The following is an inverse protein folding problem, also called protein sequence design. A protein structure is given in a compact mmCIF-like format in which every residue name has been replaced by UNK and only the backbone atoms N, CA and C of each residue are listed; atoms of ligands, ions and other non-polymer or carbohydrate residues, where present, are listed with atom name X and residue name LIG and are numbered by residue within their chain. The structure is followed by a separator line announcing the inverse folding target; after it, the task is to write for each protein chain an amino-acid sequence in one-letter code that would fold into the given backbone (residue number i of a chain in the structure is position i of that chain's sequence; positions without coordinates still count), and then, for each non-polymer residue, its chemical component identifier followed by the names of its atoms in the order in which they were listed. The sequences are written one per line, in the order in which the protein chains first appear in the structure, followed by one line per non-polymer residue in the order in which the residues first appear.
data_IF_558880675860
#
_entry.id   IF_558880675860
#
_cell.length_a   1.000
_cell.length_b   1.000
_cell.length_c   1.000
_cell.angle_alpha   90.00
_cell.angle_beta   90.00
_cell.angle_gamma   90.00
#
_symmetry.space_group_name_H-M   'P 1'
#
loop_
_entity.id
_entity.type
_entity.pdbx_description
1 polymer ?
#
# COMPACT_ATOMS: atom_id res chain seq x y z
N UNK A 1 -2.50 -27.43 38.24
CA UNK A 1 -3.66 -27.13 36.53
C UNK A 1 -2.77 -25.95 36.23
N UNK A 2 -2.37 -26.97 35.17
CA UNK A 2 -1.78 -26.02 33.75
C UNK A 2 -2.64 -25.13 33.39
N UNK A 3 -2.50 -23.35 32.90
CA UNK A 3 -3.38 -22.66 32.42
C UNK A 3 -3.52 -23.30 30.90
N UNK A 4 -4.68 -23.59 30.52
CA UNK A 4 -5.32 -24.02 29.03
C UNK A 4 -4.56 -22.98 28.08
N UNK A 5 -3.48 -23.69 27.17
CA UNK A 5 -2.75 -23.18 26.38
C UNK A 5 -3.86 -22.12 25.83
N UNK A 6 -3.58 -21.18 25.20
CA UNK A 6 -4.26 -20.09 24.31
C UNK A 6 -4.10 -20.87 23.34
N UNK A 7 -4.69 -20.95 22.10
CA UNK A 7 -4.44 -21.73 20.81
C UNK A 7 -4.59 -20.63 20.23
N UNK A 8 -3.40 -20.39 19.25
CA UNK A 8 -2.85 -19.44 18.24
C UNK A 8 -3.62 -19.79 16.94
N UNK A 9 -4.04 -18.52 16.21
CA UNK A 9 -4.63 -18.70 15.12
C UNK A 9 -3.46 -17.97 13.70
N UNK A 10 -2.53 -18.79 13.19
CA UNK A 10 -2.08 -18.32 12.35
C UNK A 10 -2.59 -18.34 10.46
N UNK A 11 -2.01 -16.50 9.82
CA UNK A 11 -2.81 -16.78 8.44
C UNK A 11 -1.41 -17.18 8.03
N UNK A 12 -1.55 -18.10 6.60
CA UNK A 12 -0.02 -17.90 5.76
C UNK A 12 -0.89 -18.09 4.21
N UNK A 13 0.35 -17.61 3.69
CA UNK A 13 0.11 -17.41 2.09
C UNK A 13 1.33 -17.87 1.62
N UNK A 14 0.73 -18.65 0.24
CA UNK A 14 1.63 -19.60 -0.63
C UNK A 14 1.42 -19.60 -1.79
N UNK A 15 2.64 -19.65 -2.76
CA UNK A 15 2.51 -19.53 -4.45
C UNK A 15 2.02 -20.72 -5.10
N UNK A 16 2.31 -21.88 -4.13
CA UNK A 16 1.96 -23.55 -4.54
C UNK A 16 0.48 -23.97 -3.58
N UNK A 17 -0.57 -23.67 -3.86
CA UNK A 17 -1.88 -23.73 -3.22
C UNK A 17 -1.95 -25.80 -3.17
N UNK A 18 -1.67 -26.11 -4.42
CA UNK A 18 -1.68 -27.56 -4.26
C UNK A 18 -0.55 -28.73 -3.34
N UNK A 19 0.12 -28.16 -3.29
CA UNK A 19 1.31 -28.38 -2.22
C UNK A 19 0.71 -28.51 -0.77
N UNK A 20 0.28 -26.64 0.08
CA UNK A 20 -0.24 -27.19 1.01
C UNK A 20 -2.03 -27.90 0.79
N UNK A 21 -2.67 -27.67 0.05
CA UNK A 21 -4.01 -28.52 0.45
C UNK A 21 -3.73 -29.83 0.00
N UNK A 22 -3.35 -30.30 -0.84
CA UNK A 22 -2.89 -32.09 -1.52
C UNK A 22 -2.13 -32.83 0.08
N UNK A 23 -0.90 -32.01 -0.25
CA UNK A 23 0.63 -32.33 0.94
C UNK A 23 0.08 -32.30 2.17
N UNK A 24 -0.92 -32.17 2.57
CA UNK A 24 -1.33 -31.92 4.02
C UNK A 24 0.02 -31.07 4.68
N UNK A 25 0.46 -29.92 4.38
CA UNK A 25 1.16 -28.99 4.58
C UNK A 25 0.97 -27.59 4.99
N UNK A 26 1.96 -27.18 5.63
CA UNK A 26 2.35 -25.92 5.32
C UNK A 26 3.73 -25.83 4.99
N UNK A 27 4.14 -24.60 4.26
CA UNK A 27 5.79 -24.45 4.10
C UNK A 27 6.06 -22.97 4.19
N UNK A 28 7.19 -22.46 4.64
CA UNK A 28 7.48 -21.28 4.00
C UNK A 28 8.73 -21.54 2.86
N UNK A 29 9.08 -20.45 1.85
CA UNK A 29 10.34 -20.17 1.18
C UNK A 29 11.38 -19.97 1.75
N UNK A 30 12.44 -19.21 1.64
CA UNK A 30 13.94 -19.31 1.84
C UNK A 30 14.62 -20.14 1.96
N UNK A 31 14.55 -21.74 1.05
CA UNK A 31 15.42 -22.53 0.85
C UNK A 31 17.18 -22.17 1.09
N UNK A 32 17.52 -21.24 0.87
CA UNK A 32 19.03 -20.84 1.31
C UNK A 32 19.50 -20.41 3.04
N UNK A 33 18.02 -20.44 4.30
CA UNK A 33 18.15 -20.33 5.45
C UNK A 33 18.65 -21.21 5.74
N UNK A 34 18.71 -22.68 5.04
CA UNK A 34 18.73 -23.69 5.47
C UNK A 34 17.85 -24.12 6.86
N UNK A 35 17.79 -25.40 7.40
CA UNK A 35 17.28 -26.38 8.50
C UNK A 35 17.37 -24.46 9.78
N UNK A 36 16.50 -24.57 9.91
CA UNK A 36 16.00 -23.02 10.65
C UNK A 36 16.22 -23.41 12.09
N UNK A 37 16.60 -24.98 12.49
CA UNK A 37 16.43 -25.31 14.11
C UNK A 37 18.13 -25.19 14.31
N UNK A 38 18.99 -25.50 13.14
CA UNK A 38 20.56 -25.05 13.58
C UNK A 38 20.86 -23.35 13.69
N UNK A 39 19.75 -22.55 13.71
CA UNK A 39 19.56 -21.44 13.73
C UNK A 39 19.52 -21.42 15.74
N UNK A 40 20.33 -20.32 16.05
CA UNK A 40 20.32 -20.20 17.31
C UNK A 40 18.98 -19.53 17.62
N UNK A 41 18.11 -20.37 18.99
CA UNK A 41 16.62 -19.68 19.10
C UNK A 41 16.31 -18.05 19.47
N UNK A 42 17.17 -17.13 18.50
CA UNK A 42 16.87 -15.66 19.33
C UNK A 42 16.82 -15.38 17.51
N UNK A 43 15.29 -14.20 18.25
CA UNK A 43 15.13 -13.05 16.59
C UNK A 43 16.62 -12.70 16.41
N UNK A 44 17.44 -12.14 17.11
CA UNK A 44 18.26 -11.22 16.44
C UNK A 44 19.40 -12.43 15.63
N UNK A 45 19.29 -13.84 15.67
CA UNK A 45 20.08 -14.57 15.56
C UNK A 45 20.00 -14.84 13.88
N UNK A 46 18.18 -15.15 13.83
CA UNK A 46 17.97 -14.69 12.52
C UNK A 46 17.60 -13.72 11.74
N UNK A 47 18.04 -12.67 12.14
CA UNK A 47 18.20 -11.38 11.70
C UNK A 47 19.56 -11.64 11.13
N UNK A 48 20.52 -12.26 11.60
CA UNK A 48 22.11 -11.68 11.29
C UNK A 48 22.33 -12.97 9.77
N UNK A 49 21.42 -14.06 10.31
CA UNK A 49 21.59 -15.40 9.16
C UNK A 49 21.00 -14.77 7.98
N UNK A 50 19.98 -14.53 8.15
CA UNK A 50 18.88 -13.79 6.85
C UNK A 50 19.67 -12.18 6.21
N UNK A 51 20.39 -11.22 7.26
CA UNK A 51 21.20 -10.15 6.31
C UNK A 51 22.44 -11.16 5.38
N UNK A 52 23.26 -11.74 5.83
CA UNK A 52 24.04 -12.81 5.47
C UNK A 52 23.47 -13.32 4.17
N UNK A 53 22.62 -14.31 4.74
CA UNK A 53 22.04 -14.89 3.43
C UNK A 53 21.59 -14.01 2.41
N UNK A 54 21.31 -13.19 2.53
CA UNK A 54 20.67 -12.13 1.74
C UNK A 54 21.09 -10.36 1.72
N UNK A 55 22.57 -10.25 1.27
CA UNK A 55 22.96 -9.06 1.56
C UNK A 55 22.16 -8.08 0.73
N UNK A 56 21.11 -8.43 -0.31
CA UNK A 56 20.51 -7.34 -1.51
C UNK A 56 19.09 -7.06 -0.68
N UNK A 57 19.03 -7.61 0.33
CA UNK A 57 17.51 -7.39 1.12
C UNK A 57 17.55 -5.99 1.54
N UNK A 58 16.16 -5.26 1.60
CA UNK A 58 15.68 -3.93 1.85
C UNK A 58 16.46 -4.43 3.67
N UNK A 59 17.60 -3.57 4.03
CA UNK A 59 17.64 -3.26 5.46
C UNK A 59 16.33 -3.55 6.58
N UNK A 60 15.00 -3.02 5.94
CA UNK A 60 13.37 -2.94 6.90
C UNK A 60 12.92 -4.04 6.23
N UNK A 61 13.54 -4.68 5.08
CA UNK A 61 12.68 -6.24 5.19
C UNK A 61 13.03 -7.09 6.11
N UNK A 62 14.39 -7.11 6.56
CA UNK A 62 14.94 -7.95 7.35
C UNK A 62 14.81 -8.53 8.60
N UNK A 63 14.11 -7.64 9.69
CA UNK A 63 13.30 -7.83 10.53
C UNK A 63 11.80 -8.64 10.52
N UNK A 64 10.88 -8.10 9.35
CA UNK A 64 10.08 -8.74 9.33
C UNK A 64 10.35 -10.43 8.38
N UNK A 65 10.89 -10.56 7.44
CA UNK A 65 11.29 -11.79 7.06
C UNK A 65 11.78 -12.65 8.07
N UNK A 66 13.03 -12.56 8.73
CA UNK A 66 13.46 -13.01 9.69
C UNK A 66 12.67 -12.98 11.13
N UNK A 67 11.57 -12.62 11.20
CA UNK A 67 10.64 -12.47 12.15
C UNK A 67 10.00 -13.43 12.10
N UNK A 68 9.36 -13.82 10.43
CA UNK A 68 8.56 -14.84 9.87
C UNK A 68 8.92 -16.30 10.17
N UNK A 69 10.19 -16.44 9.66
CA UNK A 69 11.23 -17.39 9.89
C UNK A 69 11.23 -17.91 11.42
N UNK A 70 11.49 -17.18 12.00
CA UNK A 70 11.42 -17.25 13.60
C UNK A 70 9.94 -18.13 14.13
N UNK A 71 8.99 -17.43 14.22
CA UNK A 71 7.65 -17.45 14.43
C UNK A 71 7.34 -19.37 13.52
N UNK A 72 7.84 -19.76 12.52
CA UNK A 72 7.31 -20.41 11.60
C UNK A 72 7.89 -21.88 12.58
N UNK A 73 9.38 -21.54 12.85
CA UNK A 73 10.20 -22.83 13.78
C UNK A 73 9.85 -22.83 15.10
N UNK A 74 9.78 -21.63 15.74
CA UNK A 74 9.58 -21.61 17.34
C UNK A 74 8.81 -21.11 17.84
N UNK A 75 7.97 -20.48 17.30
CA UNK A 75 6.60 -20.18 18.25
C UNK A 75 5.35 -20.43 17.55
N UNK A 76 5.17 -20.73 16.36
CA UNK A 76 4.17 -21.98 16.22
C UNK A 76 4.09 -23.26 16.68
N UNK A 77 3.24 -23.59 16.75
CA UNK A 77 3.25 -25.56 17.44
C UNK A 77 1.98 -26.02 17.08
N UNK A 78 1.88 -27.27 17.72
CA UNK A 78 1.19 -28.39 17.59
C UNK A 78 -0.14 -28.40 18.28
N UNK A 79 -1.20 -27.93 17.38
CA UNK A 79 -2.68 -27.66 18.58
C UNK A 79 -2.95 -26.07 18.42
N UNK A 80 -1.92 -25.74 17.02
CA UNK A 80 -2.95 -23.70 16.84
C UNK A 80 -3.52 -24.27 15.63
N UNK A 81 -3.89 -23.28 15.07
CA UNK A 81 -4.81 -23.24 13.82
C UNK A 81 -4.09 -22.21 13.08
N UNK A 82 -4.50 -22.70 11.49
CA UNK A 82 -4.37 -22.09 10.42
C UNK A 82 -4.84 -21.34 9.68
N UNK A 83 -5.58 -20.93 8.71
CA UNK A 83 -6.07 -19.83 8.07
C UNK A 83 -5.26 -20.26 6.57
N UNK A 84 -5.44 -20.68 5.77
CA UNK A 84 -4.94 -20.74 4.53
C UNK A 84 -6.01 -19.85 3.26
N UNK A 85 -5.74 -18.64 3.24
CA UNK A 85 -6.52 -18.05 1.75
C UNK A 85 -6.26 -18.74 0.35
N UNK A 86 -6.86 -19.89 -0.03
CA UNK A 86 -6.45 -20.24 -1.35
C UNK A 86 -6.64 -19.11 -2.49
N UNK A 87 -5.76 -19.06 -3.32
CA UNK A 87 -5.92 -18.53 -4.77
C UNK A 87 -7.17 -19.34 -5.63
N UNK A 88 -6.37 -20.62 -5.52
CA UNK A 88 -6.70 -21.69 -6.51
C UNK A 88 -8.05 -21.90 -6.49
N UNK A 89 -8.37 -22.48 -5.48
CA UNK A 89 -10.26 -23.07 -4.85
C UNK A 89 -11.00 -21.94 -4.65
N UNK A 90 -10.36 -20.54 -4.09
CA UNK A 90 -10.97 -19.24 -3.74
C UNK A 90 -11.70 -19.37 -2.54
N UNK A 91 -11.24 -20.26 -1.59
CA UNK A 91 -11.64 -20.89 -0.32
C UNK A 91 -11.03 -19.79 0.75
N UNK A 92 -11.55 -19.80 2.25
CA UNK A 92 -10.60 -20.65 3.32
C UNK A 92 -10.39 -21.17 3.71
N UNK A 93 -9.50 -22.06 3.68
CA UNK A 93 -8.99 -23.28 4.08
C UNK A 93 -8.80 -23.06 5.80
N UNK A 94 -9.41 -23.81 6.57
CA UNK A 94 -8.83 -23.90 8.02
C UNK A 94 -8.27 -25.33 8.36
N UNK A 95 -7.25 -25.37 9.54
CA UNK A 95 -6.92 -26.38 9.75
C UNK A 95 -6.18 -26.31 10.99
N UNK A 96 -5.36 -27.35 11.50
CA UNK A 96 -4.40 -27.60 12.67
C UNK A 96 -3.34 -28.09 12.61
N UNK A 97 -2.31 -27.09 13.08
CA UNK A 97 -1.25 -28.05 13.42
C UNK A 97 -1.33 -29.30 13.68
N UNK A 98 -0.18 -30.29 12.93
CA UNK A 98 -0.45 -31.77 13.47
C UNK A 98 0.61 -31.88 13.73
N UNK A 99 2.05 -31.37 13.52
CA UNK A 99 3.58 -31.64 13.09
C UNK A 99 4.56 -30.69 13.96
N UNK A 100 5.49 -31.11 14.51
CA UNK A 100 6.37 -30.01 14.69
C UNK A 100 7.55 -29.42 13.47
N UNK A 101 7.58 -28.59 13.99
CA UNK A 101 8.54 -28.07 12.48
C UNK A 101 9.62 -28.99 11.75
N UNK A 102 9.41 -29.45 10.51
CA UNK A 102 10.60 -29.97 9.82
C UNK A 102 11.18 -29.75 8.54
N UNK A 103 12.44 -29.62 8.01
CA UNK A 103 13.27 -29.67 7.43
C UNK A 103 13.21 -30.59 6.19
N UNK A 104 12.60 -30.56 5.29
CA UNK A 104 12.77 -31.49 3.99
C UNK A 104 13.69 -31.28 2.80
N UNK A 105 14.72 -31.50 2.73
CA UNK A 105 16.01 -31.30 1.40
C UNK A 105 15.16 -31.93 0.10
N UNK A 106 14.74 -30.63 -0.65
CA UNK A 106 14.25 -31.17 -2.01
C UNK A 106 14.49 -30.12 -2.94
N UNK A 107 14.24 -30.35 -3.98
CA UNK A 107 14.73 -29.42 -5.13
C UNK A 107 13.23 -27.90 -5.23
N UNK A 108 12.40 -28.60 -4.32
CA UNK A 108 11.79 -27.42 -4.21
C UNK A 108 11.89 -25.96 -3.39
N UNK A 109 11.42 -24.97 -3.01
CA UNK A 109 11.82 -23.63 -2.68
C UNK A 109 11.58 -24.01 -0.95
N UNK A 110 10.43 -25.06 -1.19
CA UNK A 110 9.51 -25.40 0.41
C UNK A 110 9.69 -26.43 1.10
N UNK A 111 11.55 -26.13 1.22
CA UNK A 111 12.17 -27.19 2.54
C UNK A 111 11.20 -26.84 3.93
N UNK A 112 11.20 -26.24 4.50
CA UNK A 112 11.12 -25.73 5.49
C UNK A 112 8.92 -25.54 5.96
N UNK A 113 8.99 -26.91 5.96
CA UNK A 113 7.53 -27.50 6.68
C UNK A 113 6.94 -27.41 7.92
N UNK A 114 5.49 -27.86 7.63
CA UNK A 114 4.77 -28.45 8.98
C UNK A 114 3.68 -29.39 8.31
N UNK A 115 3.11 -30.32 9.26
CA UNK A 115 2.33 -31.23 8.61
C UNK A 115 1.27 -30.34 9.27
N UNK A 116 0.20 -30.45 8.75
CA UNK A 116 -1.35 -29.50 8.77
C UNK A 116 -2.60 -31.11 8.78
N UNK A 117 -3.68 -30.46 9.57
CA UNK A 117 -4.94 -30.97 8.75
C UNK A 117 -5.87 -30.29 8.33
N UNK A 118 -6.13 -30.17 7.33
CA UNK A 118 -7.14 -29.54 7.10
C UNK A 118 -8.78 -29.59 7.80
N UNK A 119 -9.24 -28.91 8.06
CA UNK A 119 -10.29 -29.39 9.04
C UNK A 119 -11.62 -28.82 8.15
N UNK A 120 -11.78 -27.52 7.89
CA UNK A 120 -12.55 -26.99 6.68
C UNK A 120 -12.18 -26.58 5.66
N UNK A 121 -13.42 -26.28 4.58
CA UNK A 121 -12.81 -25.64 3.38
C UNK A 121 -14.07 -24.88 2.85
N UNK A 122 -13.95 -23.52 3.48
CA UNK A 122 -15.22 -22.51 2.98
C UNK A 122 -14.95 -21.39 2.32
N UNK A 123 -16.40 -20.91 1.62
CA UNK A 123 -16.47 -20.18 1.27
C UNK A 123 -15.92 -19.19 1.54
N UNK A 124 -14.66 -17.53 0.56
CA UNK A 124 -15.09 -16.61 1.40
C UNK A 124 -16.26 -16.04 1.88
N UNK A 125 -17.25 -16.05 0.76
CA UNK A 125 -18.79 -15.16 1.65
C UNK A 125 -19.04 -15.51 3.14
N UNK A 126 -18.94 -16.56 3.61
CA UNK A 126 -19.03 -16.89 5.07
C UNK A 126 -18.29 -16.36 6.36
N UNK A 127 -17.22 -15.46 5.63
CA UNK A 127 -16.44 -14.76 6.54
C UNK A 127 -16.83 -13.21 6.84
N UNK A 128 -16.97 -12.36 7.74
CA UNK A 128 -16.74 -10.84 7.43
C UNK A 128 -15.43 -10.12 6.76
N UNK A 129 -16.05 -9.13 6.33
CA UNK A 129 -14.90 -8.28 4.87
C UNK A 129 -14.20 -8.29 6.20
N UNK A 130 -13.92 -7.86 7.31
CA UNK A 130 -12.81 -7.51 8.18
C UNK A 130 -11.77 -8.68 9.04
N UNK A 131 -12.65 -10.03 8.79
CA UNK A 131 -12.00 -11.15 8.68
C UNK A 131 -11.30 -11.56 7.06
N UNK A 132 -12.00 -11.55 5.90
CA UNK A 132 -11.20 -11.50 4.94
C UNK A 132 -10.29 -10.57 4.59
N UNK A 133 -9.87 -8.92 5.21
CA UNK A 133 -8.53 -8.07 5.14
C UNK A 133 -7.87 -8.66 6.05
N UNK A 134 -7.97 -9.20 7.52
CA UNK A 134 -6.90 -9.43 8.00
C UNK A 134 -6.34 -11.09 7.56
N UNK A 135 -6.76 -11.95 6.90
CA UNK A 135 -6.38 -12.34 6.15
C UNK A 135 -5.36 -12.14 4.79
N UNK A 136 -5.97 -11.23 4.23
CA UNK A 136 -5.43 -10.42 3.07
C UNK A 136 -3.79 -9.55 3.27
N UNK A 137 -3.31 -10.05 4.43
CA UNK A 137 -2.36 -9.78 4.79
C UNK A 137 -0.90 -9.60 3.39
N UNK A 138 -0.49 -8.89 3.56
CA UNK A 138 0.77 -8.84 2.81
C UNK A 138 1.69 -10.10 2.88
N UNK A 139 2.04 -10.48 4.49
CA UNK A 139 3.13 -11.26 4.85
C UNK A 139 2.53 -12.95 4.21
N UNK A 140 3.89 -13.68 4.47
CA UNK A 140 3.96 -15.08 4.16
C UNK A 140 3.10 -15.78 5.09
N UNK A 141 3.63 -15.28 6.62
CA UNK A 141 3.04 -15.75 7.82
C UNK A 141 2.54 -14.39 8.54
N UNK A 142 1.97 -14.86 9.33
CA UNK A 142 1.07 -13.24 10.16
C UNK A 142 -0.07 -13.97 11.33
N UNK A 143 0.19 -13.72 12.39
CA UNK A 143 -1.09 -14.01 13.81
C UNK A 143 -2.18 -13.44 12.86
N UNK A 144 -3.28 -13.73 13.17
CA UNK A 144 -4.68 -13.49 13.05
C UNK A 144 -4.60 -13.39 14.62
N UNK A 145 -5.57 -12.13 14.62
CA UNK A 145 -5.49 -11.47 16.13
C UNK A 145 -6.93 -10.83 16.41
N UNK A 146 -7.98 -10.38 15.37
CA UNK A 146 -8.99 -9.17 15.62
C UNK A 146 -10.15 -10.95 15.32
N UNK A 147 -9.72 -10.76 14.13
CA UNK A 147 -10.86 -12.22 13.73
C UNK A 147 -10.69 -13.74 14.26
N UNK A 148 -10.02 -13.92 15.12
CA UNK A 148 -9.39 -15.47 15.52
C UNK A 148 -10.99 -16.04 15.83
N UNK A 149 -11.62 -15.33 17.04
CA UNK A 149 -12.54 -15.98 17.03
C UNK A 149 -13.84 -16.40 16.01
N UNK A 150 -13.78 -15.73 14.99
CA UNK A 150 -14.52 -16.28 13.62
C UNK A 150 -14.07 -16.78 13.19
N UNK A 151 -12.88 -17.30 12.77
CA UNK A 151 -12.19 -18.54 12.09
C UNK A 151 -12.39 -19.61 13.15
N UNK A 152 -12.52 -19.60 14.51
CA UNK A 152 -12.54 -21.15 15.17
C UNK A 152 -14.04 -21.57 15.31
N UNK A 153 -15.30 -19.97 15.23
CA UNK A 153 -16.58 -20.54 15.47
C UNK A 153 -17.00 -20.98 14.22
N UNK A 154 -15.96 -20.71 12.84
CA UNK A 154 -16.15 -21.48 11.30
C UNK A 154 -16.80 -22.85 11.55
N UNK A 155 -15.33 -23.64 12.97
CA UNK A 155 -14.98 -25.02 12.75
C UNK A 155 -16.47 -25.74 13.38
N UNK A 156 -17.55 -24.88 14.39
CA UNK A 156 -18.26 -25.56 14.58
C UNK A 156 -19.11 -26.53 13.34
N UNK A 157 -19.42 -27.79 13.83
CA UNK A 157 -20.71 -28.11 13.14
C UNK A 157 -21.67 -27.22 12.83
N UNK A 158 -21.81 -26.66 13.17
CA UNK A 158 -23.21 -26.09 13.22
C UNK A 158 -23.26 -24.16 13.07
N UNK A 159 -21.94 -24.15 12.37
CA UNK A 159 -22.15 -23.16 11.90
C UNK A 159 -23.12 -22.75 11.22
N UNK A 160 -23.47 -21.36 11.39
CA UNK A 160 -24.32 -20.75 10.35
C UNK A 160 -23.82 -19.58 9.83
N UNK A 161 -23.55 -19.27 8.53
CA UNK A 161 -23.21 -18.36 8.03
C UNK A 161 -23.85 -17.13 8.63
N UNK A 162 -23.15 -16.12 8.74
CA UNK A 162 -23.07 -14.77 9.51
C UNK A 162 -23.87 -14.08 8.18
N UNK A 163 -25.40 -13.94 8.75
CA UNK A 163 -25.84 -12.91 7.60
C UNK A 163 -25.40 -11.64 8.00
N UNK A 164 -24.97 -10.82 6.42
CA UNK A 164 -24.29 -9.63 6.19
C UNK A 164 -25.38 -8.70 6.46
N UNK A 165 -26.55 -8.58 7.19
CA UNK A 165 -27.53 -7.90 7.73
C UNK A 165 -27.70 -6.82 8.78
N UNK A 166 -26.51 -6.04 8.59
CA UNK A 166 -26.29 -4.75 9.45
C UNK A 166 -25.25 -4.49 10.03
N UNK A 167 -24.39 -5.07 10.39
CA UNK A 167 -22.43 -5.26 11.09
C UNK A 167 -22.06 -4.12 10.17
N UNK A 168 -21.84 -2.49 10.80
CA UNK A 168 -20.90 -1.71 9.97
C UNK A 168 -19.28 -2.40 10.67
N UNK A 169 -18.66 -2.51 9.25
CA UNK A 169 -17.42 -3.31 9.80
C UNK A 169 -16.79 -1.94 9.60
N UNK A 170 -16.63 -1.39 10.92
CA UNK A 170 -15.51 -0.14 10.81
C UNK A 170 -13.74 -0.36 10.38
N UNK A 171 -13.70 -1.70 10.17
CA UNK A 171 -12.54 -2.50 9.73
C UNK A 171 -12.48 -1.74 8.08
N UNK A 172 -13.47 -2.32 7.39
CA UNK A 172 -13.59 -1.89 6.18
C UNK A 172 -12.99 -0.69 6.07
N UNK A 173 -13.76 0.53 6.34
CA UNK A 173 -13.39 1.93 6.04
C UNK A 173 -12.25 2.34 6.23
N UNK A 174 -11.62 1.60 7.76
CA UNK A 174 -9.68 1.57 7.83
C UNK A 174 -9.00 1.45 7.28
N UNK A 175 -9.29 0.23 6.49
CA UNK A 175 -8.73 -0.37 5.58
C UNK A 175 -7.99 0.44 4.25
N UNK A 176 -9.76 1.27 3.56
CA UNK A 176 -9.96 1.67 2.58
C UNK A 176 -9.25 3.27 2.88
N UNK A 177 -9.16 3.44 3.90
CA UNK A 177 -8.26 4.94 4.33
C UNK A 177 -7.19 4.57 3.93
N UNK A 178 -6.62 3.30 4.82
CA UNK A 178 -5.15 3.34 4.37
C UNK A 178 -4.74 3.00 3.14
N UNK A 179 -5.41 2.44 2.87
CA UNK A 179 -5.07 1.85 1.36
C UNK A 179 -4.57 2.88 0.24
N UNK A 180 -5.82 4.38 0.09
CA UNK A 180 -5.92 5.48 -0.29
C UNK A 180 -4.84 6.19 0.29
N UNK A 181 -3.73 7.00 1.62
CA UNK A 181 -3.05 7.11 2.32
C UNK A 181 -2.09 6.69 1.71
N UNK A 182 -1.91 5.44 2.20
CA UNK A 182 -0.79 4.96 1.36
C UNK A 182 -0.26 5.00 0.10
N UNK A 183 -1.12 5.21 -0.84
CA UNK A 183 -0.92 5.16 -2.52
C UNK A 183 -0.48 6.70 -2.57
N UNK A 184 -1.52 7.47 -1.63
CA UNK A 184 -0.48 8.93 -1.77
C UNK A 184 0.18 9.21 -1.63
N UNK A 185 1.01 8.76 -0.43
CA UNK A 185 2.37 8.69 -0.17
C UNK A 185 3.58 8.29 -1.10
N UNK A 186 2.87 6.85 -1.19
CA UNK A 186 3.85 6.60 -2.63
C UNK A 186 4.21 7.52 -4.27
N UNK A 187 2.85 7.56 -4.29
CA UNK A 187 2.91 9.10 -5.43
C UNK A 187 3.68 10.33 -5.38
N UNK A 188 3.40 11.00 -3.64
CA UNK A 188 4.21 12.10 -3.98
C UNK A 188 5.90 12.07 -3.36
N UNK A 189 5.95 10.28 -2.88
CA UNK A 189 7.57 10.25 -2.71
C UNK A 189 8.25 10.01 -4.19
N UNK A 190 7.37 9.28 -5.20
CA UNK A 190 7.88 9.18 -6.43
C UNK A 190 8.05 10.21 -7.53
N UNK A 191 7.50 10.90 -7.32
CA UNK A 191 7.23 12.39 -7.49
C UNK A 191 8.42 13.31 -7.30
N UNK A 192 8.81 13.70 -6.09
CA UNK A 192 9.64 13.96 -5.30
C UNK A 192 11.09 13.12 -5.43
N UNK A 193 11.36 12.28 -5.35
CA UNK A 193 12.56 11.65 -6.14
C UNK A 193 12.85 11.46 -7.45
N UNK A 194 12.11 11.77 -8.78
CA UNK A 194 12.31 11.50 -9.51
C UNK A 194 12.12 12.52 -10.55
N UNK A 195 10.84 13.67 -10.14
CA UNK A 195 10.85 14.93 -10.70
C UNK A 195 11.64 16.04 -10.15
N UNK A 196 12.26 16.88 -11.04
CA UNK A 196 13.05 17.97 -9.79
C UNK A 196 13.36 19.13 -11.03
N UNK A 197 12.80 20.28 -10.75
CA UNK A 197 13.24 21.50 -11.54
C UNK A 197 12.32 21.21 -12.69
N UNK A 198 12.95 21.62 -14.25
CA UNK A 198 12.00 21.48 -15.26
C UNK A 198 11.35 19.91 -15.52
N UNK A 199 11.76 18.90 -15.50
CA UNK A 199 11.19 17.44 -15.00
C UNK A 199 9.81 17.69 -14.09
N UNK A 200 9.91 18.22 -13.56
CA UNK A 200 8.64 18.59 -12.39
C UNK A 200 7.87 19.72 -13.68
N UNK A 201 8.38 20.92 -14.13
CA UNK A 201 7.14 21.56 -14.63
C UNK A 201 6.67 20.60 -16.04
N UNK A 202 7.77 20.25 -16.84
CA UNK A 202 7.30 19.05 -18.18
C UNK A 202 6.19 18.42 -17.36
N UNK A 203 5.63 17.73 -16.19
CA UNK A 203 4.79 16.66 -15.58
C UNK A 203 3.35 17.47 -15.46
N UNK A 204 3.61 18.67 -14.72
CA UNK A 204 2.45 20.12 -14.63
C UNK A 204 2.03 20.09 -15.67
N UNK A 205 2.70 20.24 -16.67
CA UNK A 205 1.82 20.85 -18.00
C UNK A 205 1.33 19.19 -18.56
N UNK A 206 2.11 17.96 -19.04
CA UNK A 206 1.56 16.80 -19.03
C UNK A 206 -0.23 16.71 -18.46
N UNK A 207 -0.16 16.78 -16.89
CA UNK A 207 -1.25 16.90 -15.94
C UNK A 207 -2.04 17.90 -16.46
N UNK A 208 -1.78 18.77 -16.91
CA UNK A 208 -2.72 19.94 -17.05
C UNK A 208 -3.55 19.74 -18.71
N UNK A 209 -2.36 18.86 -19.50
CA UNK A 209 -3.22 18.81 -21.02
C UNK A 209 -4.15 17.43 -20.65
N UNK A 210 -4.29 16.49 -19.80
CA UNK A 210 -4.75 15.34 -19.02
C UNK A 210 -6.47 16.18 -18.66
N UNK A 211 -5.99 16.99 -18.10
CA UNK A 211 -7.34 17.98 -17.56
C UNK A 211 -7.94 19.01 -18.59
N UNK A 212 -7.50 18.96 -19.96
CA UNK A 212 -7.90 19.56 -21.01
C UNK A 212 -7.74 21.05 -21.26
N UNK A 213 -6.81 21.48 -20.59
CA UNK A 213 -5.50 22.58 -21.07
C UNK A 213 -4.79 22.31 -22.10
N UNK A 214 -4.66 23.40 -22.90
CA UNK A 214 -3.43 23.85 -24.11
C UNK A 214 -2.19 24.08 -22.73
N UNK A 215 -0.85 23.63 -22.91
CA UNK A 215 0.30 24.23 -22.26
C UNK A 215 1.88 24.56 -23.57
N UNK A 216 2.30 25.39 -22.57
CA UNK A 216 3.71 25.77 -22.93
C UNK A 216 4.43 25.89 -22.32
N UNK A 217 5.47 24.83 -21.87
CA UNK A 217 6.30 25.19 -21.03
C UNK A 217 7.54 26.37 -21.35
N UNK A 218 7.47 26.79 -20.49
CA UNK A 218 8.84 28.32 -20.78
C UNK A 218 10.56 27.44 -20.40
N UNK A 219 11.32 27.59 -21.76
CA UNK A 219 12.41 27.22 -21.99
C UNK A 219 13.60 27.62 -20.92
N UNK A 220 14.35 27.09 -20.14
CA UNK A 220 15.13 26.95 -19.44
C UNK A 220 15.96 28.29 -18.81
N UNK A 221 15.52 29.33 -17.54
CA UNK A 221 16.05 30.20 -17.73
C UNK A 221 15.37 31.31 -18.27
N UNK A 222 14.33 31.07 -18.78
CA UNK A 222 13.40 32.20 -19.20
C UNK A 222 12.37 32.92 -18.28
N UNK A 223 11.98 34.17 -18.70
CA UNK A 223 11.35 34.82 -18.09
C UNK A 223 9.89 34.81 -16.36
N UNK A 224 10.62 35.75 -15.63
CA UNK A 224 10.41 36.19 -14.49
C UNK A 224 9.41 35.09 -13.80
N UNK A 225 9.89 34.26 -14.03
CA UNK A 225 9.65 33.02 -13.18
C UNK A 225 8.01 32.15 -12.99
N UNK A 226 7.77 32.04 -14.60
CA UNK A 226 6.95 31.62 -15.24
C UNK A 226 7.28 30.48 -15.90
N UNK A 227 7.01 28.97 -15.43
CA UNK A 227 7.03 28.09 -15.43
C UNK A 227 6.15 27.36 -17.12
N UNK A 228 4.82 27.45 -17.08
CA UNK A 228 4.13 27.40 -17.79
C UNK A 228 3.32 28.29 -18.57
N UNK A 229 2.49 28.18 -19.54
CA UNK A 229 1.53 29.31 -20.21
C UNK A 229 0.61 27.87 -20.46
N UNK A 230 -0.60 27.82 -20.08
CA UNK A 230 -1.92 27.13 -20.13
C UNK A 230 -3.15 28.10 -20.35
N UNK A 231 -3.70 27.31 -21.82
CA UNK A 231 -5.10 27.90 -21.80
C UNK A 231 -6.11 26.74 -21.81
N UNK A 232 -7.58 27.03 -21.53
CA UNK A 232 -8.72 25.66 -21.61
C UNK A 232 -9.10 25.77 -22.67
N UNK A 233 -9.09 27.00 -23.43
CA UNK A 233 -9.36 27.07 -25.24
C UNK A 233 -8.67 28.20 -26.06
N UNK A 234 -9.26 28.22 -27.41
CA UNK A 234 -8.61 29.29 -27.87
C UNK A 234 -8.34 31.07 -28.07
N UNK A 235 -9.27 31.06 -26.37
CA UNK A 235 -9.59 32.16 -26.00
C UNK A 235 -9.26 32.87 -24.47
N UNK A 236 -8.82 34.10 -24.64
CA UNK A 236 -8.68 34.53 -22.65
C UNK A 236 -9.46 33.72 -21.92
N UNK A 237 -8.99 33.41 -20.81
CA UNK A 237 -7.76 34.17 -19.97
C UNK A 237 -7.24 32.97 -20.12
N UNK A 238 -5.45 33.40 -20.17
CA UNK A 238 -4.58 32.64 -19.76
C UNK A 238 -4.13 32.65 -18.38
N UNK A 239 -3.84 31.38 -17.95
CA UNK A 239 -2.86 30.83 -16.71
C UNK A 239 -1.84 30.66 -16.68
N UNK A 240 -1.02 31.66 -15.92
CA UNK A 240 0.56 31.54 -15.86
C UNK A 240 0.44 30.71 -14.34
N UNK A 241 2.01 29.57 -14.82
CA UNK A 241 1.35 28.43 -13.68
C UNK A 241 3.06 28.72 -13.87
N UNK A 242 3.64 28.60 -12.47
CA UNK A 242 4.95 28.48 -11.72
C UNK A 242 4.97 27.18 -10.32
N UNK A 243 5.97 26.51 -10.23
CA UNK A 243 6.29 25.10 -9.72
C UNK A 243 7.59 25.07 -9.29
N UNK A 244 7.18 24.52 -8.12
CA UNK A 244 8.09 24.41 -7.03
C UNK A 244 8.48 22.96 -6.33
N UNK A 245 9.59 22.26 -6.57
CA UNK A 245 9.53 21.44 -6.30
C UNK A 245 10.90 20.92 -4.76
N UNK A 246 10.76 21.94 -3.99
CA UNK A 246 11.30 22.07 -2.87
C UNK A 246 10.23 21.31 -1.47
N UNK A 247 11.22 20.74 -0.74
CA UNK A 247 10.62 20.30 0.53
C UNK A 247 10.14 21.09 1.85
N UNK A 248 10.15 22.52 1.77
CA UNK A 248 10.37 23.24 2.37
C UNK A 248 8.66 24.32 1.80
N UNK A 249 8.15 24.56 3.00
CA UNK A 249 6.69 25.71 2.92
C UNK A 249 6.91 26.76 1.99
N UNK A 250 6.26 26.67 1.12
CA UNK A 250 6.12 27.69 0.52
C UNK A 250 5.76 29.16 0.97
N UNK A 251 6.74 30.06 0.92
CA UNK A 251 6.28 31.65 1.89
C UNK A 251 5.60 32.52 0.72
N UNK A 252 5.00 33.36 1.67
CA UNK A 252 3.98 34.68 0.68
C UNK A 252 5.05 34.96 -0.54
N UNK A 253 6.41 35.62 0.11
CA UNK A 253 6.79 36.21 -0.97
C UNK A 253 7.11 35.93 -2.08
N UNK A 254 7.28 34.23 -2.32
CA UNK A 254 7.10 33.21 -3.97
C UNK A 254 5.58 33.39 -4.34
N UNK A 255 4.98 33.39 -3.74
CA UNK A 255 3.62 33.79 -4.64
C UNK A 255 3.56 35.09 -5.06
N UNK A 256 3.98 36.17 -4.16
CA UNK A 256 3.78 37.16 -5.01
C UNK A 256 4.78 37.29 -5.69
N UNK A 257 5.94 37.02 -6.00
CA UNK A 257 6.33 36.92 -7.58
C UNK A 257 5.35 36.29 -8.51
N UNK A 258 4.55 35.70 -8.82
CA UNK A 258 3.69 35.42 -9.40
C UNK A 258 2.60 36.26 -10.09
N UNK A 259 1.99 37.09 -8.62
CA UNK A 259 1.39 37.58 -8.92
C UNK A 259 2.06 39.27 -10.19
N UNK A 260 3.42 39.71 -9.35
CA UNK A 260 4.23 40.53 -9.76
C UNK A 260 4.56 40.17 -11.49
N UNK A 261 4.43 38.76 -11.93
CA UNK A 261 4.52 38.46 -13.50
C UNK A 261 3.27 38.48 -14.17
N UNK A 262 1.90 38.53 -13.52
CA UNK A 262 1.00 38.39 -13.97
C UNK A 262 0.31 39.83 -14.75
N UNK A 263 -0.08 39.76 -15.72
CA UNK A 263 -1.05 41.22 -16.60
C UNK A 263 -2.49 41.14 -16.12
N UNK A 264 -3.02 42.38 -16.47
CA UNK A 264 -4.39 42.02 -16.10
C UNK A 264 -5.64 41.23 -17.04
N UNK A 265 -6.47 40.64 -16.18
CA UNK A 265 -7.18 39.63 -16.97
C UNK A 265 -5.97 37.88 -17.12
N UNK A 266 -5.06 38.03 -16.41
CA UNK A 266 -4.50 36.82 -16.03
C UNK A 266 -4.91 36.07 -15.14
N UNK A 267 -4.88 34.88 -14.84
CA UNK A 267 -4.79 33.85 -13.66
C UNK A 267 -4.01 33.11 -13.43
N UNK A 268 -3.43 32.79 -12.25
CA UNK A 268 -2.20 32.74 -11.44
C UNK A 268 -2.21 31.30 -11.06
N UNK A 269 -1.59 30.13 -11.40
CA UNK A 269 -1.51 29.07 -10.74
C UNK A 269 -0.42 28.01 -10.45
N UNK A 270 -0.09 28.32 -8.64
CA UNK A 270 1.32 27.67 -8.29
C UNK A 270 1.42 26.59 -7.29
N UNK A 271 1.79 25.56 -7.94
CA UNK A 271 2.17 24.43 -7.89
C UNK A 271 2.88 23.94 -7.13
N UNK A 272 2.88 22.80 -5.74
CA UNK A 272 4.39 22.41 -5.11
C UNK A 272 3.88 21.14 -4.97
N UNK A 273 5.08 20.43 -4.53
CA UNK A 273 5.26 19.17 -3.71
C UNK A 273 5.09 19.36 -2.08
N UNK A 274 5.33 20.49 -1.66
CA UNK A 274 5.54 20.53 -0.42
C UNK A 274 4.39 21.56 0.34
N UNK A 275 3.72 22.05 1.01
CA UNK A 275 2.66 22.41 1.55
C UNK A 275 2.89 24.40 1.29
N UNK A 276 1.75 25.08 2.43
CA UNK A 276 2.11 26.78 2.07
C UNK A 276 1.98 27.17 3.39
N UNK A 277 2.73 27.96 3.50
CA UNK A 277 3.02 28.78 5.09
C UNK A 277 1.81 29.30 5.47
N UNK A 278 1.62 30.09 6.68
CA UNK A 278 0.44 30.23 7.34
C UNK A 278 -0.02 31.03 6.26
N UNK A 279 0.79 32.22 6.12
CA UNK A 279 1.17 33.33 5.80
C UNK A 279 0.71 33.47 4.21
N UNK A 280 1.41 32.49 3.48
CA UNK A 280 0.94 32.22 1.84
C UNK A 280 -0.68 31.86 1.79
N UNK A 281 -0.71 30.94 2.62
CA UNK A 281 -2.42 30.15 2.75
C UNK A 281 -3.48 31.34 2.67
N UNK A 282 -3.35 32.02 3.56
CA UNK A 282 -3.50 33.69 3.93
C UNK A 282 -3.73 34.47 2.44
N UNK A 283 -2.39 34.66 2.10
CA UNK A 283 -1.75 35.28 0.66
C UNK A 283 -3.19 34.87 0.02
N UNK A 284 -3.00 33.42 -0.42
CA UNK A 284 -3.91 33.04 -1.55
C UNK A 284 -5.87 32.78 -0.91
N UNK A 285 -5.69 32.84 -0.17
CA UNK A 285 -7.27 33.54 0.10
C UNK A 285 -7.60 34.73 -0.12
N UNK A 286 -6.41 35.75 -0.03
CA UNK A 286 -7.04 37.44 -0.52
C UNK A 286 -7.03 37.26 -2.13
N UNK A 287 -6.19 36.63 -2.61
CA UNK A 287 -5.82 37.21 -4.04
C UNK A 287 -6.81 35.58 -4.92
N UNK A 288 -8.30 35.79 -4.88
CA UNK A 288 -8.82 34.71 -5.68
C UNK A 288 -8.56 34.24 -7.60
N UNK A 289 -7.66 35.57 -7.66
CA UNK A 289 -7.53 35.05 -8.95
C UNK A 289 -5.94 34.33 -9.43
N UNK A 290 -5.44 34.07 -7.86
CA UNK A 290 -4.17 32.54 -7.91
C UNK A 290 -4.91 31.53 -7.00
N UNK A 291 -4.59 30.50 -7.61
CA UNK A 291 -5.00 29.35 -7.22
C UNK A 291 -3.55 28.52 -6.79
N UNK A 292 -3.19 27.93 -5.14
CA UNK A 292 -2.13 27.03 -4.94
C UNK A 292 -2.62 25.54 -4.99
N UNK A 293 -1.76 24.93 -5.49
CA UNK A 293 -2.28 23.62 -5.75
C UNK A 293 -0.47 22.77 -4.68
N UNK A 294 -1.32 22.26 -3.51
CA UNK A 294 -0.02 21.62 -2.47
C UNK A 294 0.27 20.00 -2.96
N UNK A 295 1.16 19.45 -2.04
CA UNK A 295 1.54 18.03 -2.22
C UNK A 295 0.57 17.38 -2.74
N UNK A 296 -0.49 17.37 -1.83
CA UNK A 296 -1.79 16.58 -1.81
C UNK A 296 -2.60 16.56 -2.73
N UNK A 297 -3.31 17.89 -2.85
CA UNK A 297 -3.86 18.12 -4.09
C UNK A 297 -3.33 18.20 -5.22
N UNK A 298 -2.23 18.04 -5.73
CA UNK A 298 -1.65 17.86 -7.04
C UNK A 298 -1.56 16.04 -7.08
N UNK A 299 -1.65 15.06 -6.03
CA UNK A 299 -2.01 14.05 -6.20
C UNK A 299 -3.43 13.62 -6.21
N UNK A 300 -4.01 13.76 -5.51
CA UNK A 300 -5.76 13.84 -6.01
C UNK A 300 -5.89 14.07 -7.52
N UNK A 301 -5.20 15.47 -7.83
CA UNK A 301 -5.72 15.63 -9.18
C UNK A 301 -4.73 14.31 -10.17
N UNK A 302 -3.79 14.01 -9.79
CA UNK A 302 -2.95 12.83 -10.74
C UNK A 302 -3.60 12.01 -10.67
N UNK A 303 -4.32 11.23 -9.33
CA UNK A 303 -5.04 10.07 -9.44
C UNK A 303 -6.42 9.97 -9.65
N UNK A 304 -6.70 11.37 -10.15
CA UNK A 304 -8.29 11.65 -10.92
C UNK A 304 -8.26 11.42 -12.37
N UNK A 305 -6.86 12.30 -13.55
CA UNK A 305 -6.77 12.31 -14.47
C UNK A 305 -5.43 11.38 -14.60
N UNK A 306 -5.11 10.04 -13.67
CA UNK A 306 -4.03 9.36 -13.97
C UNK A 306 -4.13 8.38 -15.60
N UNK A 307 -5.37 8.25 -15.66
CA UNK A 307 -5.48 7.56 -16.93
C UNK A 307 -5.20 7.92 -18.36
N UNK A 308 -5.28 9.22 -18.34
CA UNK A 308 -5.35 10.31 -19.18
C UNK A 308 -3.62 11.33 -19.33
N UNK A 309 -2.75 10.47 -18.58
CA UNK A 309 -1.48 11.18 -18.62
C UNK A 309 -0.87 10.48 -19.52
N UNK A 310 0.55 10.85 -20.16
CA UNK A 310 1.28 10.47 -21.34
C UNK A 310 1.76 9.24 -20.74
N UNK A 311 2.12 8.12 -21.43
CA UNK A 311 2.64 6.69 -20.83
C UNK A 311 4.15 7.08 -20.20
N UNK A 312 4.97 7.87 -20.53
CA UNK A 312 5.83 8.05 -19.75
C UNK A 312 5.43 8.27 -18.51
N UNK A 313 4.53 9.31 -18.00
CA UNK A 313 4.31 9.46 -16.68
C UNK A 313 3.69 8.43 -16.02
N UNK A 314 2.95 7.58 -16.49
CA UNK A 314 2.39 6.34 -16.03
C UNK A 314 2.84 5.40 -15.69
N UNK A 315 3.88 4.92 -16.64
CA UNK A 315 5.85 4.11 -16.31
C UNK A 315 6.33 4.66 -15.23
N UNK A 316 6.16 6.08 -15.00
CA UNK A 316 7.49 6.65 -13.63
C UNK A 316 6.33 6.73 -12.57
N UNK A 317 5.09 6.56 -12.20
CA UNK A 317 4.26 6.02 -11.10
C UNK A 317 3.47 5.05 -11.54
N UNK A 318 3.79 3.93 -11.41
CA UNK A 318 2.98 2.70 -11.50
C UNK A 318 2.05 2.57 -11.06
N UNK A 319 1.00 2.61 -10.61
CA UNK A 319 -0.11 2.50 -10.45
C UNK A 319 -1.58 1.33 -11.09
N UNK A 320 -2.10 0.84 -10.56
CA UNK A 320 -3.51 -0.12 -11.29
C UNK A 320 -5.10 0.43 -10.12
N UNK A 321 -5.71 0.69 -11.40
CA UNK A 321 -7.12 1.09 -10.84
C UNK A 321 -8.01 -0.40 -10.16
N UNK A 322 -8.50 0.05 -8.82
CA UNK A 322 -8.76 -1.28 -8.17
C UNK A 322 -10.25 -0.09 -7.43
N UNK A 323 -11.33 -1.26 -7.40
CA UNK A 323 -12.37 -0.82 -6.46
C UNK A 323 -11.77 -1.16 -5.14
N UNK A 324 -12.33 -0.01 -3.92
CA UNK A 324 -12.40 -0.53 -2.84
C UNK A 324 -13.92 -0.12 -2.11
N UNK A 325 -14.24 -0.87 -0.97
CA UNK A 325 -15.35 -1.20 -0.61
C UNK A 325 -15.56 0.56 0.38
N UNK A 326 -16.60 0.80 0.06
CA UNK A 326 -17.07 1.86 0.78
C UNK A 326 -18.22 1.95 1.68
N UNK A 327 -19.07 2.27 2.74
CA UNK A 327 -20.12 2.36 3.55
C UNK A 327 -20.89 2.97 2.45
N UNK A 328 -22.05 3.08 2.22
CA UNK A 328 -23.28 3.04 1.86
C UNK A 328 -23.22 4.78 3.01
N UNK A 329 -23.39 6.28 2.42
CA UNK A 329 -23.96 7.10 2.55
C UNK A 329 -25.11 7.06 2.62
N UNK A 330 -25.72 7.02 4.11
CA UNK A 330 -26.84 7.55 3.78
C UNK A 330 -27.43 9.22 3.86
N UNK A 331 -28.01 9.09 2.79
CA UNK A 331 -28.02 10.64 2.04
C UNK A 331 -29.42 11.07 3.32
#
# INVERSE_FOLDING_TARGET
MEKPQEKRVWGIHSTNDNLFLKGNIIAVSWKEMGDLTEITPKREAFKNKYAKTFPEAKKNSIPTSAGMLFRFVHEMKPGDYVVFPSKADRKINLGIIEGNYTYVETESEFVNQRKVKWLKHLPRISFTQGALYECGSALTLFAIKNYADEFLAALDKNFVQISLDGEKDETVKATAEDIIETTRDFVLKELSRKLKGYELENFVADLLQAMGYRTTVSPQGGDRGIDITAYKDELPPRILVQVKSQDSPITESTIQSLKGAMSEGDYGLFVTLSDYSKNAQKYLANHPVIRGINGTELVDLILKYYELLSDKYRKLIPLKKVYIPVEETSE
#
